data_IF_157236116963
#
_entry.id   IF_157236116963
#
_cell.length_a   1.000
_cell.length_b   1.000
_cell.length_c   1.000
_cell.angle_alpha   90.00
_cell.angle_beta   90.00
_cell.angle_gamma   90.00
#
_symmetry.space_group_name_H-M   'P 1'
#
loop_
_entity.id
_entity.type
_entity.pdbx_description
1 polymer ?
#
# COMPACT_ATOMS: atom_id res chain seq x y z
N UNK A 1 77.13 -38.15 -10.61
CA UNK A 1 76.39 -37.40 -9.67
C UNK A 1 75.27 -36.66 -9.67
N UNK A 2 74.31 -37.44 -9.74
CA UNK A 2 72.76 -36.47 -10.51
C UNK A 2 72.50 -35.39 -9.05
N UNK A 3 72.05 -34.53 -9.13
CA UNK A 3 71.30 -33.88 -8.52
C UNK A 3 69.44 -33.86 -8.39
N UNK A 4 69.12 -33.94 -7.43
CA UNK A 4 67.68 -34.20 -6.73
C UNK A 4 67.60 -32.43 -6.77
N UNK A 5 66.27 -32.46 -7.62
CA UNK A 5 65.78 -30.67 -7.72
C UNK A 5 64.12 -31.28 -6.79
N UNK A 6 64.06 -30.81 -5.87
CA UNK A 6 62.49 -30.74 -5.02
C UNK A 6 61.87 -29.85 -5.71
N UNK A 7 60.56 -29.88 -6.41
CA UNK A 7 59.42 -29.78 -6.82
C UNK A 7 58.33 -29.10 -5.52
N UNK A 8 58.83 -27.71 -5.14
CA UNK A 8 57.53 -27.20 -4.38
C UNK A 8 56.28 -26.94 -4.70
N UNK A 9 55.28 -27.83 -3.88
CA UNK A 9 53.71 -27.54 -4.40
C UNK A 9 53.62 -26.29 -3.44
N UNK A 10 52.96 -25.09 -4.65
CA UNK A 10 52.69 -24.09 -4.54
C UNK A 10 50.44 -24.28 -4.60
N UNK A 11 50.29 -24.24 -2.87
CA UNK A 11 48.74 -23.71 -2.63
C UNK A 11 48.42 -22.50 -3.24
N UNK A 12 47.47 -22.27 -3.87
CA UNK A 12 46.72 -21.28 -4.33
C UNK A 12 45.41 -21.42 -3.23
N UNK A 13 45.55 -20.29 -2.44
CA UNK A 13 44.14 -20.28 -1.16
C UNK A 13 43.51 -19.51 -2.39
N UNK A 14 42.46 -19.79 -2.88
CA UNK A 14 41.16 -18.87 -3.79
C UNK A 14 40.16 -18.17 -2.87
N UNK A 15 40.62 -16.82 -2.05
CA UNK A 15 39.65 -16.14 -1.25
C UNK A 15 38.30 -15.96 -2.23
N UNK A 16 37.05 -16.51 -2.07
CA UNK A 16 35.60 -16.29 -2.40
C UNK A 16 35.20 -15.18 -1.57
N UNK A 17 35.46 -13.97 -2.35
CA UNK A 17 34.75 -13.53 -1.86
C UNK A 17 33.72 -13.09 -2.56
N UNK A 18 32.76 -13.47 -1.51
CA UNK A 18 31.50 -13.69 -1.81
C UNK A 18 30.25 -12.17 -1.92
N UNK A 19 30.35 -11.25 -3.52
CA UNK A 19 29.56 -10.67 -3.77
C UNK A 19 28.36 -10.85 -3.40
N UNK A 20 27.64 -9.89 -1.95
CA UNK A 20 26.57 -10.08 -1.69
C UNK A 20 25.64 -9.27 -2.53
N UNK A 21 25.26 -10.01 -3.51
CA UNK A 21 23.63 -9.93 -3.92
C UNK A 21 22.63 -9.06 -3.49
N UNK A 22 22.88 -7.72 -3.44
CA UNK A 22 21.69 -6.99 -2.64
C UNK A 22 20.62 -6.80 -3.69
N UNK A 23 19.82 -7.83 -3.55
CA UNK A 23 18.54 -7.86 -3.92
C UNK A 23 17.42 -6.69 -4.07
N UNK A 24 17.66 -5.31 -4.08
CA UNK A 24 17.71 -4.55 -3.67
C UNK A 24 16.17 -3.61 -4.28
N UNK A 25 15.24 -4.22 -4.33
CA UNK A 25 13.70 -3.42 -4.63
C UNK A 25 13.71 -2.05 -5.35
N UNK A 26 14.78 -1.35 -4.96
CA UNK A 26 14.76 0.19 -5.53
C UNK A 26 14.19 0.20 -6.85
N UNK A 27 13.52 1.32 -7.06
CA UNK A 27 12.43 1.90 -8.10
C UNK A 27 11.53 1.42 -8.36
N UNK A 28 10.89 -0.47 -7.77
CA UNK A 28 10.26 -1.19 -8.65
C UNK A 28 9.06 -1.08 -7.66
N UNK A 29 7.80 -1.05 -8.53
CA UNK A 29 6.41 -1.05 -8.10
C UNK A 29 6.01 -2.87 -8.04
N UNK A 30 6.31 -3.48 -7.27
CA UNK A 30 5.23 -4.75 -7.21
C UNK A 30 4.29 -4.67 -7.19
N UNK A 31 3.21 -5.81 -7.43
CA UNK A 31 1.31 -5.47 -7.12
C UNK A 31 1.37 -6.71 -5.74
N UNK A 32 0.64 -5.69 -4.59
CA UNK A 32 0.40 -6.24 -3.65
C UNK A 32 -1.07 -6.65 -3.41
N UNK A 33 -1.49 -6.59 -4.13
CA UNK A 33 -3.28 -6.83 -4.24
C UNK A 33 -3.72 -6.05 -3.75
N UNK A 34 -5.02 -6.22 -2.85
CA UNK A 34 -5.92 -5.43 -2.41
C UNK A 34 -6.58 -5.87 -0.73
N UNK A 35 -7.17 -5.14 -0.10
CA UNK A 35 -7.58 -5.65 0.56
C UNK A 35 -9.23 -6.23 0.77
N UNK A 36 -9.65 -6.98 1.86
CA UNK A 36 -10.95 -7.87 1.15
C UNK A 36 -11.69 -8.03 2.63
N UNK A 37 -13.06 -8.05 2.59
CA UNK A 37 -13.46 -8.42 4.00
C UNK A 37 -13.29 -9.77 4.58
N UNK A 38 -13.38 -9.26 6.02
CA UNK A 38 -12.57 -10.32 6.72
C UNK A 38 -11.15 -10.51 7.35
N UNK A 39 -10.34 -9.80 6.31
CA UNK A 39 -8.80 -10.09 6.05
C UNK A 39 -8.72 -9.10 7.35
N UNK A 40 -7.38 -9.57 8.06
CA UNK A 40 -6.54 -9.02 9.23
C UNK A 40 -5.08 -9.06 9.15
N UNK A 41 -4.68 -8.63 7.90
CA UNK A 41 -3.20 -8.97 6.99
C UNK A 41 -2.80 -7.04 7.16
N UNK A 42 -3.67 -6.29 7.12
CA UNK A 42 -2.99 -5.02 7.41
C UNK A 42 -2.99 -4.94 8.58
N UNK A 43 -2.16 -3.17 8.81
CA UNK A 43 -2.20 -3.15 10.01
C UNK A 43 -1.28 -1.53 9.93
N UNK A 44 -1.34 -0.82 10.90
CA UNK A 44 -1.27 0.09 11.22
C UNK A 44 -2.31 1.60 11.42
N UNK A 45 -3.57 1.02 11.23
CA UNK A 45 -5.01 1.85 11.08
C UNK A 45 -4.53 3.40 11.40
N UNK A 46 -4.69 3.91 10.55
CA UNK A 46 -4.57 5.59 10.74
C UNK A 46 -3.25 6.41 10.20
N UNK A 47 -2.30 5.83 9.64
CA UNK A 47 -1.29 6.31 9.51
C UNK A 47 -1.33 6.20 7.53
N UNK A 48 -0.03 6.99 6.74
CA UNK A 48 -0.48 6.97 6.03
C UNK A 48 0.16 5.51 5.18
N UNK A 49 -0.53 4.84 4.69
CA UNK A 49 -0.22 3.53 4.30
C UNK A 49 1.37 3.31 3.14
N UNK A 50 1.15 4.41 2.06
CA UNK A 50 1.83 4.76 1.07
C UNK A 50 2.95 5.43 1.32
N UNK A 51 3.05 5.88 2.79
CA UNK A 51 4.52 6.40 2.97
C UNK A 51 5.42 4.98 3.52
N UNK A 52 5.19 3.82 3.85
CA UNK A 52 5.83 2.68 3.64
C UNK A 52 5.30 1.88 2.02
N UNK A 53 4.57 1.79 1.86
CA UNK A 53 4.53 0.79 0.42
C UNK A 53 4.55 1.88 -0.78
N UNK A 54 5.76 1.92 -0.84
CA UNK A 54 5.85 2.68 -2.40
C UNK A 54 7.24 2.04 -2.92
N UNK A 55 7.82 2.66 -3.68
CA UNK A 55 8.76 1.33 -4.66
C UNK A 55 9.96 1.51 -3.82
N UNK A 56 10.52 2.44 -3.14
CA UNK A 56 11.42 2.98 -2.29
C UNK A 56 11.62 2.27 -0.90
N UNK A 57 9.77 1.95 -0.61
CA UNK A 57 9.60 1.59 0.32
C UNK A 57 9.55 0.08 1.08
N UNK A 58 9.79 0.12 2.69
CA UNK A 58 9.77 -1.00 3.51
C UNK A 58 8.52 -1.98 3.26
N UNK A 59 7.90 -1.15 2.92
CA UNK A 59 6.56 -2.26 2.83
C UNK A 59 6.47 -3.08 1.50
N UNK A 60 6.01 -4.35 1.74
CA UNK A 60 6.18 -5.45 0.66
C UNK A 60 4.36 -4.27 -0.49
N UNK A 61 4.54 -4.63 -1.91
CA UNK A 61 4.09 -4.05 -2.62
C UNK A 61 3.87 -2.48 -2.56
N UNK A 62 3.20 -1.81 -3.90
CA UNK A 62 2.76 -0.84 -3.82
C UNK A 62 1.46 -0.58 -4.10
N UNK A 63 0.75 0.61 -2.67
CA UNK A 63 -0.58 1.19 -3.09
C UNK A 63 -0.60 2.08 -4.12
N UNK A 64 -2.06 1.58 -5.23
CA UNK A 64 -2.42 2.87 -5.78
C UNK A 64 -3.51 3.98 -5.26
N UNK A 65 -4.35 3.46 -4.29
CA UNK A 65 -5.23 3.79 -3.09
C UNK A 65 -4.74 3.43 -2.15
N UNK A 66 -4.98 3.78 -0.79
CA UNK A 66 -4.79 3.57 0.49
C UNK A 66 -5.54 4.26 1.94
N UNK A 67 -6.04 3.23 3.02
CA UNK A 67 -6.44 4.48 3.78
C UNK A 67 -7.37 3.97 4.62
N UNK A 68 -7.49 4.47 5.90
CA UNK A 68 -8.13 3.73 7.66
C UNK A 68 -9.66 4.46 7.40
N UNK A 69 -10.29 3.50 7.73
CA UNK A 69 -11.80 4.21 8.02
C UNK A 69 -12.30 3.79 9.57
N UNK A 70 -12.97 5.05 10.20
CA UNK A 70 -13.22 4.88 11.53
C UNK A 70 -14.71 4.90 11.48
N UNK A 71 -15.15 4.33 12.30
CA UNK A 71 -16.64 4.58 13.20
C UNK A 71 -16.99 6.17 13.24
N UNK A 72 -18.42 6.51 14.05
CA UNK A 72 -18.67 8.08 14.16
C UNK A 72 -17.96 8.76 15.40
N UNK A 73 -17.39 7.48 16.14
CA UNK A 73 -16.55 7.56 17.46
C UNK A 73 -15.06 8.24 17.38
N UNK A 74 -14.76 8.23 16.15
CA UNK A 74 -13.60 8.57 15.51
C UNK A 74 -11.63 7.43 16.11
N UNK A 75 -12.26 6.98 17.14
CA UNK A 75 -11.49 5.87 17.83
C UNK A 75 -11.41 4.95 17.59
N UNK A 76 -12.34 3.99 17.58
CA UNK A 76 -12.63 2.87 16.89
C UNK A 76 -12.54 2.65 15.25
N UNK A 77 -11.94 1.85 14.64
CA UNK A 77 -11.75 1.58 13.54
C UNK A 77 -13.39 0.69 12.78
N UNK A 78 -13.64 1.00 11.88
CA UNK A 78 -14.84 0.52 11.36
C UNK A 78 -14.48 -0.58 9.52
N UNK A 79 -14.57 -2.04 10.56
CA UNK A 79 -14.36 -3.01 9.52
C UNK A 79 -15.17 -3.21 8.57
N UNK A 80 -14.83 -4.17 7.72
CA UNK A 80 -15.54 -4.31 6.27
C UNK A 80 -16.29 -3.59 5.68
N UNK A 81 -15.92 -2.34 5.53
CA UNK A 81 -16.53 -1.30 4.63
C UNK A 81 -16.00 -1.32 3.32
N UNK A 82 -16.45 -0.50 2.20
CA UNK A 82 -16.12 -0.59 1.22
C UNK A 82 -16.26 0.83 0.60
N UNK A 83 -14.58 1.15 -0.02
CA UNK A 83 -14.61 2.27 -0.78
C UNK A 83 -14.99 1.95 -2.48
N UNK A 84 -15.97 3.20 -2.64
CA UNK A 84 -16.10 3.78 -3.91
C UNK A 84 -15.35 4.72 -4.39
N UNK A 85 -14.97 4.72 -6.03
CA UNK A 85 -13.73 5.90 -6.56
C UNK A 85 -14.88 6.27 -7.51
N UNK A 86 -15.87 7.38 -7.49
CA UNK A 86 -16.41 7.81 -8.48
C UNK A 86 -16.13 9.20 -9.21
N UNK A 87 -16.28 9.25 -10.31
CA UNK A 87 -15.51 10.11 -11.52
C UNK A 87 -16.57 11.46 -11.39
N UNK A 88 -17.22 12.17 -10.40
CA UNK A 88 -17.90 13.26 -10.21
C UNK A 88 -18.27 13.28 -8.77
N UNK A 89 -18.79 14.20 -7.95
CA UNK A 89 -18.87 14.14 -6.33
C UNK A 89 -20.11 13.68 -6.04
N UNK A 90 -20.42 13.24 -4.53
CA UNK A 90 -21.60 12.76 -4.23
C UNK A 90 -21.95 11.51 -4.74
N UNK A 91 -21.17 10.62 -5.44
CA UNK A 91 -21.84 9.49 -5.78
C UNK A 91 -22.14 9.15 -7.27
N UNK A 92 -22.20 10.14 -7.73
CA UNK A 92 -22.53 10.82 -9.18
C UNK A 92 -21.60 10.00 -10.63
N UNK A 93 -21.90 9.80 -11.46
CA UNK A 93 -21.23 9.71 -12.66
C UNK A 93 -20.84 8.46 -12.70
N UNK A 94 -19.89 7.88 -13.45
CA UNK A 94 -19.64 6.62 -13.17
C UNK A 94 -18.65 5.89 -12.09
N UNK A 95 -18.58 4.92 -11.62
CA UNK A 95 -18.37 4.00 -10.70
C UNK A 95 -16.58 3.26 -11.41
N UNK A 96 -15.85 4.28 -11.17
CA UNK A 96 -14.35 3.83 -11.60
C UNK A 96 -13.78 2.36 -10.99
N UNK A 97 -14.13 2.66 -9.39
CA UNK A 97 -13.20 1.47 -8.90
C UNK A 97 -14.33 1.16 -7.38
N UNK A 98 -14.45 -0.35 -6.87
CA UNK A 98 -14.67 -0.36 -5.87
C UNK A 98 -13.54 -1.53 -5.07
N UNK A 99 -13.75 -1.15 -3.73
CA UNK A 99 -12.59 -1.76 -2.87
C UNK A 99 -12.85 -1.75 -1.85
N UNK A 100 -12.75 -3.47 -1.25
CA UNK A 100 -13.67 -3.57 0.04
C UNK A 100 -12.57 -3.35 1.09
N UNK A 101 -13.12 -2.76 2.31
CA UNK A 101 -11.74 -2.66 3.16
C UNK A 101 -11.90 -3.83 3.88
N UNK A 102 -10.99 -4.03 4.79
CA UNK A 102 -10.53 -5.43 5.47
C UNK A 102 -11.27 -5.22 6.93
N UNK A 103 -11.11 -6.15 7.84
CA UNK A 103 -11.42 -6.89 9.19
C UNK A 103 -10.53 -5.52 10.43
N UNK A 104 -9.63 -4.54 10.04
CA UNK A 104 -8.87 -3.52 10.41
C UNK A 104 -9.32 -2.30 10.62
N UNK A 105 -10.34 -2.41 9.51
CA UNK A 105 -10.59 -0.87 8.77
C UNK A 105 -9.98 0.05 7.48
N UNK A 106 -8.68 -0.94 7.41
CA UNK A 106 -7.94 -0.43 6.54
C UNK A 106 -8.08 -0.78 4.66
N UNK A 107 -8.23 -0.23 3.82
CA UNK A 107 -9.24 -0.25 2.93
C UNK A 107 -7.54 -0.12 1.63
N UNK A 108 -6.97 -0.85 1.02
CA UNK A 108 -5.81 -0.60 -0.24
C UNK A 108 -6.10 -1.59 -1.10
N UNK A 109 -5.18 -1.52 -2.09
CA UNK A 109 -5.28 -1.73 -3.94
C UNK A 109 -3.88 -1.55 -4.19
N UNK A 110 -3.17 -2.37 -4.89
CA UNK A 110 -2.32 -2.24 -6.04
C UNK A 110 -2.48 -1.92 -7.70
N UNK A 111 -4.46 -2.19 -7.73
CA UNK A 111 -4.60 -2.26 -9.23
C UNK A 111 -4.10 -0.75 -9.98
N UNK A 112 -4.23 -0.87 -10.81
CA UNK A 112 -4.34 0.12 -11.56
C UNK A 112 -5.21 1.40 -11.80
N UNK A 113 -5.16 2.83 -10.94
CA UNK A 113 -6.11 3.63 -10.95
C UNK A 113 -5.79 4.70 -12.07
N UNK A 114 -7.21 5.17 -13.08
CA UNK A 114 -6.38 6.10 -13.98
C UNK A 114 -7.29 7.23 -13.15
N UNK A 115 -6.72 8.65 -11.96
CA UNK A 115 -7.42 9.65 -11.95
C UNK A 115 -8.06 10.58 -12.65
N UNK A 116 -7.67 10.99 -13.95
CA UNK A 116 -8.08 11.40 -14.89
C UNK A 116 -8.02 13.27 -14.12
N UNK A 117 -9.30 13.88 -14.30
CA UNK A 117 -9.53 15.52 -13.53
C UNK A 117 -9.57 15.31 -12.28
N UNK A 118 -9.49 14.30 -11.21
CA UNK A 118 -9.67 13.41 -10.25
C UNK A 118 -11.47 12.45 -10.11
N UNK A 119 -10.87 11.62 -8.79
CA UNK A 119 -11.80 10.79 -8.41
C UNK A 119 -12.73 10.91 -7.27
N UNK A 120 -14.07 10.73 -6.99
CA UNK A 120 -14.94 11.03 -5.52
C UNK A 120 -14.79 10.13 -4.69
N UNK A 121 -14.10 9.55 -3.55
CA UNK A 121 -14.60 8.62 -2.71
C UNK A 121 -15.50 8.79 -2.20
N UNK A 122 -16.64 7.73 -1.80
CA UNK A 122 -17.31 7.08 -1.18
C UNK A 122 -17.03 5.77 -0.44
N UNK A 123 -17.25 6.23 1.16
CA UNK A 123 -17.20 5.14 1.89
C UNK A 123 -19.00 4.19 1.82
N UNK A 124 -18.97 3.28 2.15
CA UNK A 124 -20.43 2.86 2.06
C UNK A 124 -20.46 1.36 3.16
N UNK A 125 -20.97 1.56 4.23
CA UNK A 125 -21.31 0.73 5.55
C UNK A 125 -22.65 0.39 5.61
N UNK A 126 -23.04 -0.87 4.88
CA UNK A 126 -24.22 -1.61 4.86
C UNK A 126 -25.72 -0.32 4.22
N UNK A 127 -26.32 0.46 4.81
CA UNK A 127 -27.60 1.57 4.27
C UNK A 127 -26.47 2.49 4.15
N UNK A 128 -25.45 2.94 5.11
CA UNK A 128 -24.80 4.42 5.31
C UNK A 128 -24.17 4.85 4.11
N UNK A 129 -23.69 5.66 3.57
CA UNK A 129 -23.10 6.25 3.28
C UNK A 129 -22.29 7.68 3.26
N UNK A 130 -20.99 7.57 3.57
CA UNK A 130 -20.59 8.87 3.62
C UNK A 130 -19.94 9.10 2.11
N UNK A 131 -19.46 10.77 1.52
CA UNK A 131 -19.10 11.05 0.53
C UNK A 131 -18.19 12.01 0.24
N UNK A 132 -17.45 12.35 -0.07
CA UNK A 132 -16.18 13.32 -0.38
C UNK A 132 -16.67 14.11 -1.33
N UNK A 133 -16.47 15.51 -1.52
CA UNK A 133 -17.16 16.12 -2.48
C UNK A 133 -15.85 17.17 -3.05
N UNK A 134 -14.70 16.79 -2.90
CA UNK A 134 -13.26 17.00 -3.60
C UNK A 134 -12.71 15.98 -3.98
N UNK A 135 -12.24 16.40 -5.03
CA UNK A 135 -11.55 15.13 -5.77
C UNK A 135 -9.96 14.77 -5.38
N UNK A 136 -9.62 13.73 -5.35
CA UNK A 136 -8.61 13.05 -4.91
C UNK A 136 -7.72 13.03 -6.66
N UNK A 137 -6.49 13.34 -6.28
CA UNK A 137 -5.22 12.98 -7.94
C UNK A 137 -4.49 12.29 -7.32
N UNK A 138 -4.48 11.60 -5.99
CA UNK A 138 -3.23 10.59 -5.45
C UNK A 138 -4.11 9.23 -4.37
N UNK A 139 -3.94 8.36 -4.41
CA UNK A 139 -4.88 6.99 -3.46
C UNK A 139 -4.40 7.69 -2.17
N UNK A 140 -3.50 8.34 -1.41
CA UNK A 140 -2.84 8.57 -0.01
C UNK A 140 -3.69 8.92 0.70
N UNK A 141 -4.78 8.70 1.44
CA UNK A 141 -6.01 9.19 2.20
C UNK A 141 -5.61 9.45 3.39
N UNK A 142 -4.90 8.76 4.15
CA UNK A 142 -4.13 9.20 5.61
C UNK A 142 -3.43 10.09 5.33
N UNK A 143 -3.15 10.73 4.22
CA UNK A 143 -1.77 11.98 4.30
C UNK A 143 -2.45 13.37 4.82
N UNK A 144 -3.71 13.49 4.01
CA UNK A 144 -4.90 14.09 4.89
C UNK A 144 -5.41 13.82 5.97
N UNK A 145 -6.15 12.73 5.68
CA UNK A 145 -7.17 12.42 6.93
C UNK A 145 -6.54 11.78 8.14
N UNK A 146 -6.78 12.45 9.39
CA UNK A 146 -5.67 12.25 10.90
C UNK A 146 -4.84 13.06 10.97
N UNK A 147 -4.57 13.96 9.96
CA UNK A 147 -3.21 14.62 9.89
C UNK A 147 -4.05 16.41 9.83
N UNK A 148 -4.46 17.01 8.48
CA UNK A 148 -4.90 18.05 8.58
C UNK A 148 -6.51 18.52 8.24
N UNK A 149 -6.68 17.24 7.89
CA UNK A 149 -8.66 16.97 7.87
C UNK A 149 -8.77 16.12 8.73
N UNK A 150 -10.24 15.78 9.13
CA UNK A 150 -10.88 14.78 10.45
C UNK A 150 -10.50 13.17 9.70
N UNK A 151 -10.33 12.49 10.54
CA UNK A 151 -10.58 10.87 9.81
C UNK A 151 -11.95 10.55 9.51
N UNK A 152 -11.23 9.50 8.59
CA UNK A 152 -12.86 8.99 7.61
C UNK A 152 -13.08 8.51 8.33
N UNK A 153 -14.31 8.65 8.66
CA UNK A 153 -15.67 7.75 9.08
C UNK A 153 -17.13 7.96 8.15
N UNK A 154 -17.81 6.56 8.54
CA UNK A 154 -19.61 6.97 8.43
C UNK A 154 -19.76 7.25 9.11
N UNK A 155 -21.03 7.69 9.25
CA UNK A 155 -22.02 8.23 10.27
C UNK A 155 -22.82 6.99 10.88
#
# INVERSE_FOLDING_TARGET
MSRSGRLTALSFVVLFTGTLIDACKHGRCEGGGSSSLGSTHSHNAGQDCMGCHHPDGEGEGCWTVAGTVYQQDLQNVLPDHRLLLFSMPLGQGAMVRAIDGDANGNVYTSDAITYGYGLFPAIVNGLDTAFMDEPIKDGACNRCHGVSTARINVP
#
